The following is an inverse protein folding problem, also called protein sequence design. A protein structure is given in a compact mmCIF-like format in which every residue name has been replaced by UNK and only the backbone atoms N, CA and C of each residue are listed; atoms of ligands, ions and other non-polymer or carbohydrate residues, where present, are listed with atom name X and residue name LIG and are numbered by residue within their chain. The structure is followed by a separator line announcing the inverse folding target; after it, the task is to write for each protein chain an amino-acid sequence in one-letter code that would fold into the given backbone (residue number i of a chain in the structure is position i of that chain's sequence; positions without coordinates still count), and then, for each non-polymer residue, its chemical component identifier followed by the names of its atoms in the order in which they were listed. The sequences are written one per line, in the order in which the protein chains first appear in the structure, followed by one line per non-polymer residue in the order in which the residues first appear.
data_IF_926565231858
#
_entry.id   IF_926565231858
#
_cell.length_a   1.000
_cell.length_b   1.000
_cell.length_c   1.000
_cell.angle_alpha   90.00
_cell.angle_beta   90.00
_cell.angle_gamma   90.00
#
_symmetry.space_group_name_H-M   'P 1'
#
loop_
_entity.id
_entity.type
_entity.pdbx_description
1 polymer ?
#
# COMPACT_ATOMS: atom_id res chain seq x y z
N UNK A 1 8.69 -21.61 9.35
CA UNK A 1 7.52 -20.59 8.46
C UNK A 1 7.79 -21.21 7.33
N UNK A 2 6.55 -21.66 6.79
CA UNK A 2 6.13 -22.30 5.39
C UNK A 2 6.21 -20.94 4.49
N UNK A 3 6.83 -20.35 3.76
CA UNK A 3 6.62 -19.18 2.85
C UNK A 3 5.11 -19.56 2.27
N UNK A 4 4.18 -18.70 2.37
CA UNK A 4 2.97 -19.03 1.71
C UNK A 4 3.10 -18.68 0.65
N UNK A 5 2.58 -19.31 -0.60
CA UNK A 5 2.80 -18.93 -1.83
C UNK A 5 1.69 -17.44 -2.44
N UNK A 6 0.81 -17.58 -1.72
CA UNK A 6 0.02 -16.53 -2.45
C UNK A 6 -0.46 -15.78 -1.04
N UNK A 7 -1.30 -14.64 -1.02
CA UNK A 7 -2.45 -14.24 -0.23
C UNK A 7 -1.27 -12.71 0.53
N UNK A 8 -2.36 -12.55 1.78
CA UNK A 8 -1.48 -11.88 2.59
C UNK A 8 -0.40 -11.77 3.74
N UNK A 9 -0.20 -13.30 3.91
CA UNK A 9 0.87 -13.80 4.49
C UNK A 9 2.11 -13.49 3.42
N UNK A 10 1.48 -14.06 2.55
CA UNK A 10 2.80 -13.80 1.06
C UNK A 10 3.24 -12.12 1.06
N UNK A 11 1.99 -11.37 1.09
CA UNK A 11 2.11 -9.72 1.34
C UNK A 11 3.24 -9.73 2.20
N UNK A 12 3.45 -10.19 3.53
CA UNK A 12 3.88 -9.19 4.48
C UNK A 12 5.27 -9.90 4.40
N UNK A 13 5.20 -11.26 4.16
CA UNK A 13 6.46 -11.52 3.92
C UNK A 13 7.52 -11.14 2.59
N UNK A 14 6.74 -10.86 1.30
CA UNK A 14 7.35 -10.02 0.43
C UNK A 14 7.99 -8.57 1.17
N UNK A 15 7.25 -7.74 1.75
CA UNK A 15 7.29 -6.69 2.61
C UNK A 15 8.73 -7.08 3.78
N UNK A 16 8.65 -7.75 4.56
CA UNK A 16 9.85 -7.98 5.65
C UNK A 16 10.82 -8.48 4.79
N UNK A 17 11.11 -8.97 3.20
CA UNK A 17 12.39 -9.28 2.97
C UNK A 17 12.47 -7.93 1.55
N UNK A 18 11.68 -7.05 1.44
CA UNK A 18 12.03 -5.86 1.11
C UNK A 18 12.37 -4.49 2.30
N UNK A 19 12.73 -4.87 3.71
CA UNK A 19 13.06 -4.29 4.84
C UNK A 19 12.05 -3.41 5.55
N UNK A 20 10.84 -3.47 4.93
CA UNK A 20 10.17 -2.61 5.34
C UNK A 20 8.85 -3.90 6.01
N UNK A 21 8.69 -4.39 7.34
CA UNK A 21 8.07 -5.25 8.08
C UNK A 21 6.45 -4.11 7.82
N UNK A 22 5.41 -5.04 7.51
CA UNK A 22 3.96 -4.54 7.80
C UNK A 22 3.16 -5.59 9.15
N UNK A 23 2.19 -4.95 9.32
CA UNK A 23 1.48 -6.05 10.26
C UNK A 23 0.34 -6.00 9.78
N UNK A 24 -1.05 -7.14 10.67
CA UNK A 24 -1.79 -6.94 10.18
C UNK A 24 -2.58 -5.85 11.29
N UNK A 25 -3.82 -5.73 11.03
CA UNK A 25 -5.11 -4.71 12.34
C UNK A 25 -6.19 -4.31 11.55
N UNK A 26 -6.63 -5.28 12.35
CA UNK A 26 -8.23 -5.41 11.56
C UNK A 26 -8.71 -6.27 10.13
N UNK A 27 -9.43 -5.36 9.13
CA UNK A 27 -9.48 -6.17 7.85
C UNK A 27 -8.36 -5.40 6.77
N UNK A 28 -7.09 -5.51 7.09
CA UNK A 28 -5.77 -4.46 6.22
C UNK A 28 -4.40 -4.83 6.77
N UNK A 29 -3.57 -4.93 6.06
CA UNK A 29 -2.30 -4.56 6.50
C UNK A 29 -1.05 -3.51 6.26
N UNK A 30 -1.24 -2.99 7.34
CA UNK A 30 -0.70 -1.81 7.55
C UNK A 30 1.20 -1.47 7.30
N UNK A 31 1.52 -1.00 6.80
CA UNK A 31 3.09 -0.73 6.48
C UNK A 31 3.51 0.76 6.50
N UNK A 32 4.61 1.31 6.83
CA UNK A 32 5.25 2.75 6.26
C UNK A 32 6.35 2.56 5.35
N UNK A 33 5.44 3.62 4.56
CA UNK A 33 6.88 4.15 3.51
C UNK A 33 7.03 5.60 3.60
N UNK A 34 8.49 5.55 2.71
CA UNK A 34 8.87 6.72 3.12
C UNK A 34 9.00 7.62 1.27
N UNK A 35 8.27 8.51 0.71
CA UNK A 35 8.15 9.07 -0.35
C UNK A 35 9.88 9.42 -0.23
N UNK A 36 9.97 9.53 -2.18
CA UNK A 36 11.21 10.08 -2.65
C UNK A 36 11.14 11.52 -2.98
N UNK A 37 9.96 11.86 -3.23
CA UNK A 37 9.50 13.06 -4.44
C UNK A 37 8.27 13.36 -3.85
N UNK A 38 8.06 14.85 -3.94
CA UNK A 38 6.50 15.41 -3.65
C UNK A 38 6.92 16.02 -2.56
N UNK A 39 5.37 16.63 -1.84
CA UNK A 39 5.10 17.45 -0.70
C UNK A 39 5.48 16.56 0.84
N UNK A 40 5.31 15.37 0.56
CA UNK A 40 5.42 14.27 1.97
C UNK A 40 7.17 13.62 1.82
N UNK A 41 7.96 14.37 0.78
CA UNK A 41 9.17 13.48 0.46
C UNK A 41 10.01 13.77 1.96
N UNK A 42 10.64 12.50 1.79
CA UNK A 42 11.36 12.19 3.40
C UNK A 42 10.81 12.13 4.39
N UNK A 43 9.15 11.90 4.47
CA UNK A 43 8.10 11.86 5.60
C UNK A 43 8.01 10.20 5.79
N UNK A 44 7.72 9.93 7.28
CA UNK A 44 6.86 8.54 7.01
C UNK A 44 5.36 8.67 6.98
N UNK A 45 5.29 7.72 6.30
CA UNK A 45 3.62 8.22 5.81
C UNK A 45 3.15 6.54 6.29
N UNK A 46 2.22 6.17 7.18
CA UNK A 46 1.29 5.01 7.04
C UNK A 46 0.65 5.01 5.82
N UNK A 47 0.93 3.64 5.48
CA UNK A 47 -0.47 3.07 4.63
C UNK A 47 -0.91 1.41 4.83
N UNK A 48 -1.88 1.22 4.40
CA UNK A 48 -2.46 0.10 4.30
C UNK A 48 -3.31 -0.45 2.93
N UNK A 49 -3.36 -2.02 3.08
CA UNK A 49 -4.34 -2.63 1.93
C UNK A 49 -5.06 -3.38 2.75
N UNK A 50 -6.42 -3.69 2.05
CA UNK A 50 -7.19 -4.33 2.65
C UNK A 50 -6.75 -6.24 2.12
N UNK A 51 -7.15 -6.97 3.30
CA UNK A 51 -6.72 -8.09 3.23
C UNK A 51 -7.23 -8.94 2.10
N UNK A 52 -8.93 -8.60 2.06
CA UNK A 52 -9.62 -8.95 0.82
C UNK A 52 -8.89 -8.34 -0.99
N UNK A 53 -8.40 -7.27 -0.92
CA UNK A 53 -7.24 -7.44 -2.20
C UNK A 53 -6.22 -8.21 -2.29
N UNK A 54 -5.78 -8.68 -1.05
CA UNK A 54 -4.25 -9.34 -0.99
C UNK A 54 -4.51 -10.92 -1.17
N UNK A 55 -6.10 -11.56 -1.77
CA UNK A 55 -6.15 -12.75 -1.71
C UNK A 55 -5.42 -13.49 -2.50
N UNK A 56 -4.87 -13.01 -3.57
CA UNK A 56 -4.40 -13.19 -4.59
C UNK A 56 -2.89 -12.46 -5.18
N UNK A 57 -2.63 -12.24 -4.46
CA UNK A 57 -1.08 -11.37 -4.26
C UNK A 57 -0.08 -12.62 -4.31
N UNK A 58 1.24 -12.46 -4.91
CA UNK A 58 1.33 -10.88 -6.48
C UNK A 58 0.71 -11.39 -7.68
N UNK A 59 -0.11 -12.45 -7.94
CA UNK A 59 -1.02 -12.13 -9.09
C UNK A 59 -1.42 -11.04 -9.55
N UNK A 60 -2.55 -11.17 -8.83
CA UNK A 60 -3.40 -9.93 -8.62
C UNK A 60 -2.80 -8.97 -7.66
N UNK A 61 -2.51 -7.68 -7.86
CA UNK A 61 -2.24 -6.75 -7.10
C UNK A 61 -3.33 -5.67 -6.79
N UNK A 62 -3.34 -5.12 -5.63
CA UNK A 62 -4.07 -4.35 -5.24
C UNK A 62 -4.20 -2.98 -6.33
N UNK A 63 -5.81 -2.92 -5.67
CA UNK A 63 -6.25 -1.47 -6.52
C UNK A 63 -6.41 -0.55 -5.43
N UNK A 64 -6.44 -0.56 -4.31
CA UNK A 64 -6.75 0.43 -3.37
C UNK A 64 -5.61 0.88 -2.24
N UNK A 65 -5.21 2.05 -2.19
CA UNK A 65 -4.52 2.18 -0.98
C UNK A 65 -5.03 2.93 0.40
N UNK A 66 -4.56 2.60 1.34
CA UNK A 66 -5.28 3.34 2.25
C UNK A 66 -4.56 4.16 2.87
N UNK A 67 -5.00 5.31 3.44
CA UNK A 67 -4.20 6.37 4.06
C UNK A 67 -5.11 7.13 5.16
N UNK A 68 -4.36 7.70 6.02
CA UNK A 68 -5.16 8.45 7.09
C UNK A 68 -6.05 9.87 6.60
N UNK A 69 -7.20 10.07 6.86
CA UNK A 69 -8.08 10.98 6.38
C UNK A 69 -7.03 12.64 5.44
N UNK A 70 -6.02 12.62 6.52
CA UNK A 70 -5.47 14.00 6.48
C UNK A 70 -4.44 13.99 5.08
N UNK A 71 -4.52 12.54 4.68
CA UNK A 71 -3.47 12.74 2.92
C UNK A 71 -4.38 12.62 2.62
N UNK A 72 -3.77 13.58 1.37
CA UNK A 72 -5.24 13.59 0.54
C UNK A 72 -4.13 14.15 -0.83
N UNK A 73 -5.24 13.82 -2.35
CA UNK A 73 -4.63 13.37 -3.44
C UNK A 73 -5.89 14.69 -4.13
N UNK A 74 -4.96 15.22 -5.63
CA UNK A 74 -5.69 15.87 -6.17
C UNK A 74 -7.15 15.29 -7.56
N UNK A 75 -7.09 14.22 -6.86
CA UNK A 75 -7.92 13.69 -8.54
C UNK A 75 -8.26 12.13 -7.57
N UNK A 76 -8.71 11.72 -7.38
CA UNK A 76 -8.95 10.14 -6.75
C UNK A 76 -10.75 9.53 -5.97
N UNK A 77 -11.30 8.60 -6.68
CA UNK A 77 -12.29 7.92 -5.65
C UNK A 77 -11.79 7.73 -4.32
N UNK A 78 -12.96 7.74 -3.81
CA UNK A 78 -12.83 7.07 -1.92
C UNK A 78 -13.86 6.84 -1.40
N UNK A 79 -13.41 5.86 -0.68
CA UNK A 79 -15.11 5.12 0.04
C UNK A 79 -13.53 4.68 1.30
N UNK A 80 -14.76 3.87 2.70
CA UNK A 80 -13.99 3.62 3.33
C UNK A 80 -14.13 2.15 4.03
N UNK A 81 -14.52 1.24 3.00
CA UNK A 81 -14.68 -0.41 2.93
C UNK A 81 -13.08 -0.19 3.60
N UNK A 82 -13.12 -1.71 4.49
CA UNK A 82 -11.95 -2.37 4.68
C UNK A 82 -11.13 -1.44 5.48
N UNK A 83 -11.23 -0.55 5.52
CA UNK A 83 -10.31 0.56 6.30
C UNK A 83 -10.46 0.25 7.80
N UNK A 84 -9.26 1.38 8.23
CA UNK A 84 -8.96 1.64 9.42
C UNK A 84 -9.93 2.71 9.98
N UNK A 85 -10.65 2.76 11.10
CA UNK A 85 -11.04 3.83 11.45
C UNK A 85 -10.51 5.67 11.31
N UNK A 86 -10.49 6.54 11.02
CA UNK A 86 -9.94 7.68 10.37
C UNK A 86 -8.90 7.81 9.05
N UNK A 87 -9.18 6.18 8.37
CA UNK A 87 -8.84 5.98 7.05
C UNK A 87 -9.40 5.88 6.16
N UNK A 88 -8.95 6.48 4.99
CA UNK A 88 -9.71 6.78 3.33
C UNK A 88 -9.26 5.44 2.50
N UNK A 89 -9.65 5.19 1.47
CA UNK A 89 -8.99 4.47 0.48
C UNK A 89 -8.81 5.03 -0.45
N UNK A 90 -7.84 4.70 -1.42
CA UNK A 90 -7.59 5.87 -2.38
C UNK A 90 -7.36 4.62 -3.77
N UNK A 91 -8.39 5.31 -5.17
CA UNK A 91 -8.68 4.35 -6.05
C UNK A 91 -6.98 4.46 -6.72
N UNK A 92 -6.68 3.67 -6.95
CA UNK A 92 -4.54 3.55 -7.35
C UNK A 92 -4.55 2.54 -7.97
N UNK A 93 -4.79 2.83 -9.78
CA UNK A 93 -4.22 1.81 -10.61
C UNK A 93 -3.00 1.23 -10.68
N UNK A 94 -2.48 0.72 -10.70
CA UNK A 94 -0.94 -0.08 -10.76
C UNK A 94 -0.35 0.15 -12.47
N UNK A 95 -1.54 -0.07 -13.20
CA UNK A 95 -1.15 -0.67 -14.55
C UNK A 95 -0.98 -1.66 -15.18
N UNK A 96 0.32 -1.72 -15.59
CA UNK A 96 1.07 -2.85 -16.30
C UNK A 96 1.98 -3.44 -14.62
N UNK A 97 1.55 -4.75 -14.10
CA UNK A 97 1.86 -5.27 -13.20
C UNK A 97 3.05 -6.25 -13.87
N UNK A 98 4.11 -5.70 -13.33
CA UNK A 98 5.75 -6.36 -14.15
C UNK A 98 6.06 -7.18 -12.56
N UNK A 99 6.04 -8.85 -12.48
CA UNK A 99 7.02 -9.34 -11.71
C UNK A 99 7.99 -9.84 -12.16
N UNK A 100 8.78 -9.49 -13.52
CA UNK A 100 10.38 -9.63 -13.66
C UNK A 100 11.27 -8.98 -12.37
N UNK A 101 10.49 -8.36 -11.63
CA UNK A 101 11.41 -8.12 -10.42
C UNK A 101 10.81 -8.62 -9.00
N UNK A 102 11.31 -8.83 -7.97
CA UNK A 102 10.36 -8.54 -6.43
C UNK A 102 9.04 -8.04 -6.58
N UNK A 103 7.88 -8.64 -6.41
CA UNK A 103 6.82 -7.98 -6.22
C UNK A 103 6.57 -6.95 -5.45
N UNK A 104 7.69 -7.06 -3.65
CA UNK A 104 7.42 -5.95 -3.42
C UNK A 104 8.12 -4.89 -3.23
N UNK A 105 9.13 -5.32 -4.28
CA UNK A 105 10.57 -3.70 -5.06
C UNK A 105 9.02 -2.76 -5.45
N UNK A 106 8.48 -3.80 -6.50
CA UNK A 106 7.96 -2.97 -7.84
C UNK A 106 6.41 -2.15 -7.06
N UNK A 107 5.82 -2.68 -6.42
CA UNK A 107 4.24 -2.45 -5.45
C UNK A 107 5.43 -1.53 -4.36
N UNK A 108 6.40 -1.58 -4.09
CA UNK A 108 6.68 0.11 -3.09
C UNK A 108 7.35 0.96 -4.06
N UNK A 109 7.46 0.41 -5.01
CA UNK A 109 7.85 2.33 -5.98
C UNK A 109 6.86 2.70 -6.49
N UNK A 110 5.91 1.64 -6.66
CA UNK A 110 4.30 1.87 -7.22
C UNK A 110 3.37 3.31 -6.06
N UNK A 111 3.77 2.30 -4.71
CA UNK A 111 3.37 3.56 -3.35
C UNK A 111 3.88 4.59 -3.47
N UNK A 112 4.92 4.50 -3.53
CA UNK A 112 5.85 6.02 -3.58
C UNK A 112 5.95 7.13 -4.62
N UNK A 113 5.67 6.51 -5.82
CA UNK A 113 5.17 7.36 -6.90
C UNK A 113 3.81 7.79 -6.88
N UNK A 114 3.09 7.09 -6.29
CA UNK A 114 0.88 7.81 -5.82
C UNK A 114 1.54 8.39 -4.90
N UNK A 115 2.38 8.95 -3.71
CA UNK A 115 2.40 9.70 -2.72
C UNK A 115 3.24 10.69 -3.26
N UNK A 116 3.58 10.95 -4.49
CA UNK A 116 4.72 11.82 -4.88
C UNK A 116 3.57 13.24 -4.88
N UNK A 117 2.33 12.85 -5.55
CA UNK A 117 1.22 13.99 -5.59
C UNK A 117 0.73 14.14 -4.35
N UNK A 118 0.63 13.57 -3.39
CA UNK A 118 -0.13 13.80 -2.21
C UNK A 118 0.31 15.01 -1.51
N UNK A 119 -0.23 15.19 -0.59
CA UNK A 119 -0.27 16.58 0.44
C UNK A 119 -0.65 16.16 2.01
N UNK A 120 -0.78 16.66 3.04
CA UNK A 120 -0.94 16.13 4.14
C UNK A 120 -1.71 17.83 4.37
N UNK A 121 -3.25 17.57 5.29
CA UNK A 121 -3.60 18.23 5.35
C UNK A 121 -3.53 18.84 7.45
N UNK A 122 -3.11 19.91 7.69
CA UNK A 122 -2.87 20.20 8.66
C UNK A 122 -4.45 20.27 9.81
#
# INVERSE_FOLDING_TARGET
MTDARHGPDRFLADLAAAGLPGHREGPAIVYTVVPATGPLAGSQIDTAVSLSELQSWPTVVPHWLHFREAITFPHTNTDTTDCLAGWLRHSRDVGQWDTSAPPARTWLAHVRGVLSVATKQE
#
